data_IF_543973318968
#
_entry.id   IF_543973318968
#
_cell.length_a   1.000
_cell.length_b   1.000
_cell.length_c   1.000
_cell.angle_alpha   90.00
_cell.angle_beta   90.00
_cell.angle_gamma   90.00
#
_symmetry.space_group_name_H-M   'P 1'
#
loop_
_entity.id
_entity.type
_entity.pdbx_description
1 polymer ?
#
# COMPACT_ATOMS: atom_id res chain seq x y z
N UNK A 1 -3.40 -17.89 -1.77
CA UNK A 1 -3.34 -17.18 -0.41
C UNK A 1 -3.48 -15.64 -0.38
N UNK A 2 -4.87 -15.15 -0.07
CA UNK A 2 -5.14 -14.13 0.33
C UNK A 2 -4.38 -12.94 1.68
N UNK A 3 -3.72 -12.25 1.40
CA UNK A 3 -3.46 -11.19 2.75
C UNK A 3 -3.93 -10.18 2.80
N UNK A 4 -4.54 -9.34 3.82
CA UNK A 4 -4.56 -7.78 3.82
C UNK A 4 -3.19 -7.14 4.43
N UNK A 5 -2.66 -6.33 3.86
CA UNK A 5 -1.79 -5.46 4.10
C UNK A 5 -1.92 -4.01 4.42
N UNK A 6 -0.99 -3.59 5.43
CA UNK A 6 -1.49 -2.47 5.91
C UNK A 6 0.38 -1.37 5.70
N UNK A 7 0.04 -0.02 5.12
CA UNK A 7 1.52 0.11 5.29
C UNK A 7 1.58 1.32 5.90
N UNK A 8 2.31 1.90 6.82
CA UNK A 8 2.17 3.28 6.92
C UNK A 8 2.55 4.18 6.86
N UNK A 9 3.18 5.20 6.53
CA UNK A 9 4.11 6.44 6.12
C UNK A 9 5.07 6.65 7.81
N UNK A 10 6.36 6.90 7.53
CA UNK A 10 7.21 6.77 8.46
C UNK A 10 6.57 8.10 9.19
N UNK A 11 6.54 8.39 10.22
CA UNK A 11 5.90 9.30 11.27
C UNK A 11 4.81 9.76 10.83
N UNK A 12 3.88 8.66 10.26
CA UNK A 12 2.41 8.77 9.83
C UNK A 12 2.19 10.09 9.16
N UNK A 13 3.41 10.71 8.24
CA UNK A 13 2.99 11.70 8.01
C UNK A 13 2.17 12.07 6.25
N UNK A 14 1.24 13.10 6.22
CA UNK A 14 0.26 12.79 5.46
C UNK A 14 0.46 13.30 4.03
N UNK A 15 1.36 12.36 3.17
CA UNK A 15 2.09 12.77 1.85
C UNK A 15 1.47 12.29 0.68
N UNK A 16 0.44 11.38 0.60
CA UNK A 16 -0.33 10.62 -0.48
C UNK A 16 -1.64 11.48 -0.44
N UNK A 17 -1.45 12.75 -1.26
CA UNK A 17 -2.22 13.50 -1.71
C UNK A 17 -1.98 13.59 -3.34
N UNK A 18 -3.18 14.13 -3.75
CA UNK A 18 -3.48 14.37 -5.23
C UNK A 18 -2.46 13.92 -6.23
N UNK A 19 -1.87 14.06 -7.28
CA UNK A 19 -0.90 13.28 -7.73
C UNK A 19 0.20 12.17 -7.13
N UNK A 20 0.20 12.53 -6.12
CA UNK A 20 1.38 11.51 -4.71
C UNK A 20 0.49 10.30 -5.10
N UNK A 21 -0.98 10.36 -4.14
CA UNK A 21 -1.95 9.79 -4.53
C UNK A 21 -2.57 8.64 -5.50
N UNK A 22 -2.33 9.16 -6.66
CA UNK A 22 -3.05 8.62 -7.79
C UNK A 22 -1.44 7.91 -8.43
N UNK A 23 -0.08 8.40 -8.23
CA UNK A 23 1.17 7.71 -8.48
C UNK A 23 1.43 6.32 -7.73
N UNK A 24 0.97 6.41 -6.32
CA UNK A 24 1.72 5.26 -5.46
C UNK A 24 0.26 4.00 -5.92
N UNK A 25 -0.86 4.49 -6.25
CA UNK A 25 -1.57 3.59 -6.18
C UNK A 25 -0.82 2.53 -7.55
N UNK A 26 -1.11 3.18 -8.61
CA UNK A 26 -0.34 2.79 -9.68
C UNK A 26 1.03 1.63 -9.41
N UNK A 27 1.97 2.47 -9.04
CA UNK A 27 3.18 1.67 -8.81
C UNK A 27 3.00 0.52 -7.99
N UNK A 28 1.94 0.59 -7.19
CA UNK A 28 1.65 -0.69 -6.16
C UNK A 28 1.61 -1.79 -6.84
N UNK A 29 0.28 -1.17 -7.89
CA UNK A 29 -0.33 -2.37 -9.17
C UNK A 29 0.77 -2.72 -9.46
N UNK A 30 1.58 -2.36 -10.36
CA UNK A 30 2.42 -2.44 -11.21
C UNK A 30 3.38 -3.41 -10.12
N UNK A 31 4.12 -3.27 -9.08
CA UNK A 31 4.83 -4.40 -8.56
C UNK A 31 4.06 -5.19 -8.60
N UNK A 32 3.23 -5.53 -7.32
CA UNK A 32 2.02 -7.01 -7.32
C UNK A 32 1.79 -7.47 -8.52
N UNK A 33 1.81 -7.24 -9.47
CA UNK A 33 1.30 -7.81 -11.09
C UNK A 33 2.68 -8.42 -11.71
N UNK A 34 4.13 -7.89 -11.70
CA UNK A 34 5.22 -7.74 -11.56
C UNK A 34 5.43 -9.73 -10.52
N UNK A 35 5.45 -9.34 -9.64
CA UNK A 35 5.40 -10.23 -8.33
C UNK A 35 4.35 -11.89 -8.83
N UNK A 36 3.67 -11.28 -9.80
CA UNK A 36 2.79 -12.21 -10.14
C UNK A 36 1.52 -12.65 -9.47
N UNK A 37 1.44 -11.51 -8.29
CA UNK A 37 0.10 -11.22 -7.34
C UNK A 37 -0.55 -10.76 -7.99
N UNK A 38 -2.48 -10.72 -7.12
CA UNK A 38 -3.80 -10.53 -7.49
C UNK A 38 -3.54 -9.51 -6.74
N UNK A 39 -3.95 -8.10 -7.71
CA UNK A 39 -4.27 -6.75 -6.95
C UNK A 39 -5.95 -7.08 -6.60
N UNK A 40 -6.77 -7.41 -5.61
CA UNK A 40 -8.15 -7.82 -5.37
C UNK A 40 -8.39 -6.40 -4.56
N UNK A 41 -7.91 -5.65 -3.87
CA UNK A 41 -8.51 -3.99 -3.74
C UNK A 41 -7.22 -3.14 -3.22
N UNK A 42 -7.44 -1.86 -3.35
CA UNK A 42 -6.30 -0.83 -2.91
C UNK A 42 -6.60 0.42 -2.82
N UNK A 43 -6.51 1.31 -1.57
CA UNK A 43 -6.89 2.40 -0.88
C UNK A 43 -5.54 2.73 -0.59
N UNK A 44 -5.15 3.91 -1.04
CA UNK A 44 -4.41 4.47 -0.55
C UNK A 44 -4.92 5.77 -0.10
N UNK A 45 -4.59 6.26 1.66
CA UNK A 45 -4.75 6.95 2.34
C UNK A 45 -4.03 8.50 2.35
N UNK A 46 -3.67 9.46 3.00
CA UNK A 46 -2.97 10.14 2.95
C UNK A 46 -1.79 9.90 4.14
N UNK A 47 -1.70 9.34 5.18
CA UNK A 47 -0.74 8.24 5.56
C UNK A 47 -0.52 7.00 5.62
N UNK A 48 -1.14 6.33 4.71
CA UNK A 48 -1.27 4.86 5.13
C UNK A 48 -1.73 4.32 3.49
N UNK A 49 -1.55 2.92 3.32
CA UNK A 49 -2.01 2.31 2.59
C UNK A 49 -2.74 0.44 2.92
N UNK A 50 -3.95 0.31 2.53
CA UNK A 50 -4.53 -0.93 2.32
C UNK A 50 -4.41 -1.46 1.15
N UNK A 51 -3.84 -2.64 0.91
CA UNK A 51 -3.56 -3.85 0.11
C UNK A 51 -4.34 -5.29 0.89
N UNK A 52 -5.39 -5.30 -0.54
CA UNK A 52 -6.09 -6.70 0.03
C UNK A 52 -4.82 -7.71 -1.67
N UNK A 53 -4.31 -8.47 -1.60
CA UNK A 53 -3.52 -9.28 -2.82
C UNK A 53 -3.71 -10.80 -2.41
N UNK A 54 -3.96 -11.46 -3.43
CA UNK A 54 -3.42 -12.76 -4.18
C UNK A 54 -2.27 -12.95 -4.06
N UNK A 55 -1.64 -13.68 -3.64
CA UNK A 55 -0.67 -14.30 -3.13
C UNK A 55 -0.27 -15.47 -3.81
N UNK A 56 0.95 -16.22 -4.68
CA UNK A 56 0.93 -17.06 -4.95
C UNK A 56 1.75 -17.56 -4.25
N UNK A 57 2.13 -19.38 -4.44
CA UNK A 57 2.35 -19.77 -3.20
C UNK A 57 4.26 -19.98 -3.58
N UNK A 58 4.96 -19.69 -5.06
CA UNK A 58 5.56 -19.37 -4.79
C UNK A 58 6.36 -18.78 -3.96
N UNK A 59 6.16 -17.39 -3.22
CA UNK A 59 6.27 -16.35 -2.54
C UNK A 59 6.01 -16.27 -1.20
N UNK A 60 6.33 -15.77 -0.38
CA UNK A 60 6.03 -15.39 1.05
C UNK A 60 4.76 -14.11 0.94
N UNK A 61 3.84 -13.71 1.57
CA UNK A 61 3.80 -12.36 1.99
C UNK A 61 4.78 -11.66 3.05
N UNK A 62 5.70 -11.85 3.36
CA UNK A 62 7.12 -10.97 4.10
C UNK A 62 7.74 -10.27 2.37
N UNK A 63 7.76 -11.47 1.77
CA UNK A 63 8.69 -11.12 0.33
C UNK A 63 8.13 -10.10 -0.30
N UNK A 64 6.53 -10.11 -0.36
CA UNK A 64 5.86 -9.49 -1.41
C UNK A 64 5.99 -8.02 -0.73
N UNK A 65 5.50 -7.52 0.72
CA UNK A 65 5.93 -6.62 1.46
C UNK A 65 7.02 -5.67 1.74
N UNK A 66 8.06 -6.72 1.05
CA UNK A 66 9.72 -6.14 1.45
C UNK A 66 9.64 -5.23 -0.06
N UNK A 67 8.92 -6.25 -1.21
CA UNK A 67 9.51 -5.85 -2.33
C UNK A 67 8.12 -4.32 -2.71
N UNK A 68 7.30 -4.48 -1.87
CA UNK A 68 6.39 -2.92 -2.18
C UNK A 68 6.81 -2.30 -1.79
N UNK A 69 7.34 -2.24 -0.01
CA UNK A 69 8.14 -1.19 0.62
C UNK A 69 9.60 -0.48 -0.51
N UNK A 70 9.82 -1.28 -0.64
CA UNK A 70 11.54 -0.95 -1.30
C UNK A 70 11.12 -0.53 -2.27
N UNK A 71 10.20 -0.97 -3.69
CA UNK A 71 10.18 -0.64 -4.89
C UNK A 71 9.38 0.73 -5.07
N UNK A 72 8.51 1.14 -4.09
CA UNK A 72 7.55 2.41 -3.68
C UNK A 72 7.90 3.32 -3.76
N UNK A 73 9.20 3.11 -2.35
CA UNK A 73 9.71 4.07 -1.66
C UNK A 73 10.56 4.66 -2.78
N UNK A 74 11.66 3.77 -3.24
CA UNK A 74 12.66 4.25 -4.46
C UNK A 74 12.04 5.19 -4.87
N UNK A 75 11.06 4.38 -6.27
CA UNK A 75 10.13 5.58 -7.12
C UNK A 75 9.45 6.53 -6.99
N UNK A 76 8.74 6.37 -5.53
CA UNK A 76 7.84 7.82 -5.34
C UNK A 76 9.04 8.81 -5.11
N UNK A 77 10.25 8.57 -4.51
CA UNK A 77 11.01 9.55 -3.20
C UNK A 77 11.85 9.77 -4.66
N UNK A 78 12.27 9.17 -5.83
CA UNK A 78 12.56 10.10 -7.20
C UNK A 78 11.36 10.61 -8.14
N UNK A 79 10.54 10.26 -8.25
CA UNK A 79 9.67 11.15 -8.72
C UNK A 79 9.23 12.19 -8.36
N UNK A 80 8.88 12.17 -6.79
CA UNK A 80 8.11 13.59 -6.01
C UNK A 80 9.64 13.87 -4.77
N UNK A 81 10.24 14.94 -5.19
CA UNK A 81 11.13 15.34 -4.62
C UNK A 81 10.92 16.09 -2.84
N UNK A 82 9.77 16.47 -3.22
CA UNK A 82 9.21 16.85 -2.08
C UNK A 82 8.78 15.40 -0.91
N UNK A 83 8.91 14.52 -1.05
CA UNK A 83 9.09 13.19 -0.40
C UNK A 83 10.42 13.04 0.55
N UNK A 84 11.12 13.13 0.00
CA UNK A 84 12.86 13.51 0.24
C UNK A 84 12.75 14.47 1.87
N UNK A 85 12.58 15.36 1.28
CA UNK A 85 12.28 17.15 2.49
C UNK A 85 11.47 16.16 3.51
N UNK A 86 10.07 15.87 3.16
CA UNK A 86 9.01 15.43 4.55
C UNK A 86 9.39 14.60 5.16
N UNK A 87 10.13 13.36 4.08
CA UNK A 87 10.63 11.90 5.09
C UNK A 87 11.84 11.75 4.56
N UNK A 88 12.70 12.59 5.10
CA UNK A 88 14.37 12.19 4.24
C UNK A 88 14.95 10.93 4.39
N UNK A 89 14.64 9.88 5.34
CA UNK A 89 15.15 8.67 5.28
C UNK A 89 14.74 7.59 4.57
N UNK A 90 13.09 7.22 4.83
CA UNK A 90 12.42 6.32 4.32
C UNK A 90 11.13 6.67 3.93
N UNK A 91 10.73 6.19 3.13
CA UNK A 91 8.87 6.76 2.98
C UNK A 91 7.68 5.72 4.13
N UNK A 92 8.55 4.86 3.87
CA UNK A 92 7.61 3.70 5.00
C UNK A 92 7.83 3.73 6.25
N UNK A 93 7.28 3.27 7.23
CA UNK A 93 7.23 3.20 8.83
C UNK A 93 7.91 1.18 8.65
N UNK A 94 8.77 1.01 9.65
CA UNK A 94 9.62 -0.26 9.66
C UNK A 94 9.29 -1.14 9.73
N UNK A 95 7.78 -1.41 9.79
CA UNK A 95 6.73 -2.09 10.27
C UNK A 95 5.67 -2.16 9.65
N UNK A 96 4.67 -3.90 8.89
CA UNK A 96 3.87 -3.65 7.93
C UNK A 96 2.72 -4.85 9.02
N UNK A 97 1.56 -4.45 8.63
CA UNK A 97 0.48 -4.82 9.56
C UNK A 97 0.05 -5.96 8.09
N UNK A 98 -0.06 -7.37 8.69
CA UNK A 98 -0.30 -8.59 7.77
C UNK A 98 -1.78 -9.07 8.53
N UNK A 99 -2.49 -9.74 7.47
CA UNK A 99 -3.67 -10.17 8.33
C UNK A 99 -3.92 -11.08 7.03
N UNK A 100 -3.89 -12.99 7.30
CA UNK A 100 -4.23 -13.66 6.21
C UNK A 100 -5.59 -13.69 5.87
N UNK A 101 -6.53 -13.85 4.79
CA UNK A 101 -7.94 -13.37 4.85
C UNK A 101 -8.23 -14.74 4.72
N UNK A 102 -9.54 -15.27 4.54
CA UNK A 102 -10.06 -16.47 3.89
C UNK A 102 -10.89 -16.11 2.50
N UNK A 103 -11.34 -17.49 2.46
CA UNK A 103 -11.84 -17.39 0.97
C UNK A 103 -12.87 -16.45 0.53
N UNK A 104 -13.93 -15.66 1.76
CA UNK A 104 -15.14 -14.98 1.77
C UNK A 104 -14.15 -13.35 1.80
N UNK A 105 -13.76 -13.01 0.60
CA UNK A 105 -13.30 -11.52 0.41
C UNK A 105 -14.35 -10.54 0.34
N UNK A 106 -15.38 -10.21 0.40
CA UNK A 106 -16.92 -9.50 0.34
C UNK A 106 -16.56 -8.44 1.91
N UNK A 107 -16.34 -8.92 2.76
CA UNK A 107 -15.81 -7.71 3.88
C UNK A 107 -15.17 -7.14 4.21
N UNK A 108 -13.48 -7.48 3.69
CA UNK A 108 -12.48 -6.98 3.62
C UNK A 108 -12.46 -6.16 2.86
N UNK A 109 -12.75 -6.30 1.76
CA UNK A 109 -13.21 -5.50 0.25
C UNK A 109 -13.92 -4.63 0.65
N UNK A 110 -15.34 -4.47 1.59
CA UNK A 110 -15.99 -3.73 1.96
C UNK A 110 -15.18 -2.36 2.62
N UNK A 111 -14.49 -3.45 3.87
CA UNK A 111 -13.74 -2.45 4.77
C UNK A 111 -12.63 -1.58 4.17
N UNK A 112 -11.95 -2.02 2.97
CA UNK A 112 -11.16 -1.19 2.49
C UNK A 112 -11.62 0.09 1.86
N UNK A 113 -12.53 -0.47 1.30
CA UNK A 113 -13.20 1.21 0.39
C UNK A 113 -13.95 1.43 0.99
N UNK A 114 -14.21 1.71 2.12
CA UNK A 114 -14.85 2.31 2.65
C UNK A 114 -14.23 3.16 4.13
N UNK A 115 -12.54 2.71 4.05
CA UNK A 115 -11.52 3.69 5.10
C UNK A 115 -11.92 4.95 4.58
N UNK A 116 -12.01 5.48 3.51
CA UNK A 116 -11.74 6.82 2.87
C UNK A 116 -12.81 7.73 3.61
N UNK A 117 -14.02 7.07 3.56
CA UNK A 117 -15.22 7.84 4.45
C UNK A 117 -15.14 8.07 5.77
N UNK A 118 -14.00 6.76 6.77
CA UNK A 118 -14.18 6.86 8.21
C UNK A 118 -13.11 7.75 8.69
N UNK A 119 -12.09 8.07 7.69
CA UNK A 119 -11.03 8.59 7.70
C UNK A 119 -11.15 10.57 7.17
N UNK A 120 -12.47 11.17 7.27
CA UNK A 120 -12.72 12.12 6.47
C UNK A 120 -12.57 12.31 5.05
N UNK A 121 -12.23 11.45 4.51
CA UNK A 121 -11.98 11.53 2.70
C UNK A 121 -12.74 12.32 1.98
N UNK A 122 -12.93 12.83 0.96
CA UNK A 122 -13.36 13.61 -0.01
C UNK A 122 -14.75 12.56 -0.24
N UNK A 123 -15.83 13.19 0.24
CA UNK A 123 -17.09 12.19 -0.18
C UNK A 123 -17.69 12.98 -1.22
#
# INVERSE_FOLDING_TARGET
MYDHMIFHTKYNRKVFQNNIRKRCEEIMKNILDDLGCECVEINVQPNHVHILVGIPLTITPSHVAMKVKRISSWLLRREFAVLKQQIPKALWAPSCTHQSVGNDLTKVIYYIRNQYKKHGGPK
#
